data_IF_847821691444
#
_entry.id   IF_847821691444
#
_cell.length_a   1.000
_cell.length_b   1.000
_cell.length_c   1.000
_cell.angle_alpha   90.00
_cell.angle_beta   90.00
_cell.angle_gamma   90.00
#
_symmetry.space_group_name_H-M   'P 1'
#
loop_
_entity.id
_entity.type
_entity.pdbx_description
1 polymer ?
#
# COMPACT_ATOMS: atom_id res chain seq x y z
N UNK A 1 -18.85 3.07 12.83
CA UNK A 1 -19.09 4.18 14.04
C UNK A 1 -17.96 4.33 15.03
N UNK A 2 -17.55 5.52 14.22
CA UNK A 2 -16.11 5.70 15.25
C UNK A 2 -15.76 6.16 16.59
N UNK A 3 -15.33 6.43 17.01
CA UNK A 3 -14.82 6.52 18.67
C UNK A 3 -15.57 7.21 18.97
N UNK A 4 -15.52 8.87 18.37
CA UNK A 4 -16.29 10.21 18.63
C UNK A 4 -18.00 9.86 18.56
N UNK A 5 -18.38 9.38 17.21
CA UNK A 5 -20.10 8.58 17.65
C UNK A 5 -20.45 7.82 18.50
N UNK A 6 -19.55 6.70 19.12
CA UNK A 6 -19.75 6.22 20.44
C UNK A 6 -20.11 6.77 21.62
N UNK A 7 -19.18 7.77 22.19
CA UNK A 7 -19.25 8.38 23.23
C UNK A 7 -20.25 9.69 22.63
N UNK A 8 -20.80 9.75 22.08
CA UNK A 8 -22.06 10.88 21.75
C UNK A 8 -23.13 10.05 22.19
N UNK A 9 -23.26 9.04 21.52
CA UNK A 9 -24.19 7.97 21.75
C UNK A 9 -24.55 7.77 22.71
N UNK A 10 -23.15 7.27 23.49
CA UNK A 10 -23.31 6.93 25.29
C UNK A 10 -24.21 7.96 26.20
N UNK A 11 -23.66 8.98 25.65
CA UNK A 11 -23.71 10.37 26.96
C UNK A 11 -24.81 10.53 26.67
N UNK A 12 -25.69 10.13 25.43
CA UNK A 12 -27.39 10.54 24.92
C UNK A 12 -28.22 9.64 25.78
N UNK A 13 -27.92 8.17 25.84
CA UNK A 13 -28.03 7.48 26.41
C UNK A 13 -28.15 7.72 28.26
N UNK A 14 -27.13 8.17 28.77
CA UNK A 14 -26.71 8.18 29.95
C UNK A 14 -27.74 9.02 30.39
N UNK A 15 -28.02 10.67 29.53
CA UNK A 15 -28.98 11.65 29.78
C UNK A 15 -30.28 10.77 30.01
N UNK A 16 -30.83 10.15 28.83
CA UNK A 16 -32.13 9.16 28.83
C UNK A 16 -32.86 8.56 29.60
N UNK A 17 -31.78 7.86 30.38
CA UNK A 17 -32.28 6.07 31.54
C UNK A 17 -31.79 7.37 32.84
N UNK A 18 -31.16 8.56 32.67
CA UNK A 18 -31.17 9.30 34.04
C UNK A 18 -32.56 9.90 34.33
N UNK A 19 -33.27 10.33 33.64
CA UNK A 19 -34.43 10.85 33.14
C UNK A 19 -35.10 9.72 33.43
N UNK A 20 -35.37 9.02 32.57
CA UNK A 20 -36.17 7.75 32.76
C UNK A 20 -36.34 7.11 34.33
N UNK A 21 -34.85 7.09 34.99
CA UNK A 21 -35.19 5.95 36.46
C UNK A 21 -35.63 7.56 37.33
N UNK A 22 -35.49 9.16 37.30
CA UNK A 22 -36.23 10.39 37.61
C UNK A 22 -38.22 10.16 37.77
N UNK A 23 -38.00 9.78 36.32
CA UNK A 23 -39.99 9.57 36.53
C UNK A 23 -40.32 8.74 36.81
N UNK A 24 -39.33 7.30 37.10
CA UNK A 24 -40.47 6.01 37.79
C UNK A 24 -40.23 6.46 38.78
N UNK A 25 -39.29 7.53 39.66
CA UNK A 25 -39.27 7.75 41.39
C UNK A 25 -39.49 9.09 41.35
N UNK A 26 -40.74 9.61 40.55
CA UNK A 26 -41.72 10.60 40.56
C UNK A 26 -40.83 12.07 40.83
N UNK A 27 -39.53 11.83 40.39
CA UNK A 27 -38.82 12.89 41.28
C UNK A 27 -37.98 13.33 39.82
N UNK A 28 -38.78 13.95 38.63
CA UNK A 28 -37.91 14.33 37.33
C UNK A 28 -38.50 15.57 37.58
N UNK A 29 -37.52 17.09 37.41
CA UNK A 29 -37.98 18.17 36.94
C UNK A 29 -38.70 18.47 36.01
N UNK A 30 -38.09 18.05 35.04
CA UNK A 30 -38.21 18.05 33.68
C UNK A 30 -38.66 17.68 32.74
N UNK A 31 -39.28 16.16 32.96
CA UNK A 31 -40.08 15.75 32.26
C UNK A 31 -41.71 15.27 33.45
N UNK A 32 -42.41 15.07 33.05
CA UNK A 32 -43.57 14.46 33.40
C UNK A 32 -44.12 12.91 33.24
N UNK A 33 -43.79 12.56 31.75
CA UNK A 33 -43.70 11.24 31.31
C UNK A 33 -43.16 11.16 29.95
N UNK A 34 -43.51 9.41 30.36
CA UNK A 34 -42.28 8.73 29.22
C UNK A 34 -42.70 9.49 27.79
N UNK A 35 -43.17 9.75 27.68
CA UNK A 35 -43.80 10.19 26.56
C UNK A 35 -43.04 11.09 25.94
N UNK A 36 -43.42 12.36 26.78
CA UNK A 36 -42.50 13.47 26.46
C UNK A 36 -41.07 13.39 26.21
N UNK A 37 -40.41 12.24 27.36
CA UNK A 37 -38.85 12.09 27.56
C UNK A 37 -38.63 11.00 25.76
N UNK A 38 -39.72 10.43 25.23
CA UNK A 38 -39.31 10.12 23.65
C UNK A 38 -39.42 10.67 22.63
N UNK A 39 -40.63 11.82 23.17
CA UNK A 39 -40.23 12.65 21.91
C UNK A 39 -39.39 13.99 22.21
N UNK A 40 -38.59 14.58 23.21
CA UNK A 40 -38.03 15.38 23.23
C UNK A 40 -35.91 14.83 22.99
N UNK A 41 -36.20 13.95 23.03
CA UNK A 41 -34.70 13.23 22.70
C UNK A 41 -34.86 11.76 21.35
N UNK A 42 -36.00 11.83 21.03
CA UNK A 42 -36.42 11.18 19.44
C UNK A 42 -36.25 9.62 19.48
N UNK A 43 -36.58 9.11 20.60
CA UNK A 43 -36.31 7.65 20.70
C UNK A 43 -37.46 6.92 21.06
N UNK A 44 -37.24 5.67 21.01
CA UNK A 44 -38.98 4.63 21.36
C UNK A 44 -38.43 4.27 22.93
N UNK A 45 -40.07 4.23 23.26
CA UNK A 45 -40.28 3.29 24.62
C UNK A 45 -39.33 1.90 24.73
N UNK A 46 -39.62 1.71 23.77
CA UNK A 46 -39.13 -0.02 23.70
C UNK A 46 -37.43 0.20 23.96
N UNK A 47 -37.00 1.06 22.97
CA UNK A 47 -35.47 1.35 23.44
C UNK A 47 -34.71 1.82 24.81
N UNK A 48 -35.79 2.72 25.56
CA UNK A 48 -35.61 3.16 26.57
C UNK A 48 -35.63 2.06 28.06
N UNK A 49 -36.70 0.93 27.89
CA UNK A 49 -36.72 -0.22 28.41
C UNK A 49 -35.85 -1.02 28.27
N UNK A 50 -34.99 -1.26 26.85
CA UNK A 50 -33.99 -2.01 26.97
C UNK A 50 -32.55 -1.25 27.26
N UNK A 51 -32.56 -0.45 27.20
CA UNK A 51 -31.13 0.05 27.60
C UNK A 51 -31.44 0.04 29.15
N UNK A 52 -32.47 0.60 29.62
CA UNK A 52 -32.41 0.55 31.21
C UNK A 52 -32.55 -0.85 31.69
N UNK A 53 -33.41 -1.35 31.65
CA UNK A 53 -33.35 -3.30 31.45
C UNK A 53 -32.23 -3.99 31.92
N UNK A 54 -31.11 -3.46 31.03
CA UNK A 54 -29.93 -3.37 31.10
C UNK A 54 -29.00 -3.15 31.78
N UNK A 55 -28.80 -1.52 32.18
CA UNK A 55 -28.06 -0.79 33.05
C UNK A 55 -28.42 -1.19 34.21
N UNK A 56 -29.73 -1.31 34.84
CA UNK A 56 -29.58 -1.89 35.93
C UNK A 56 -29.52 -3.60 36.26
N UNK A 57 -29.02 -4.57 35.10
CA UNK A 57 -29.02 -5.86 35.09
C UNK A 57 -27.48 -5.89 35.45
N UNK A 58 -26.90 -4.47 35.21
CA UNK A 58 -25.22 -4.59 35.45
C UNK A 58 -25.00 -3.71 36.51
N UNK A 59 -25.37 -3.26 37.24
CA UNK A 59 -25.07 -2.51 38.65
C UNK A 59 -24.95 -0.90 38.03
N UNK A 60 -26.19 -0.58 37.25
CA UNK A 60 -26.08 1.18 36.99
C UNK A 60 -24.85 1.44 36.30
N UNK A 61 -23.65 0.21 35.74
CA UNK A 61 -22.39 0.95 35.29
C UNK A 61 -22.97 1.59 33.96
N UNK A 62 -22.32 2.74 33.79
CA UNK A 62 -22.10 3.38 32.32
C UNK A 62 -21.91 2.78 31.03
N UNK A 63 -20.94 1.63 31.42
CA UNK A 63 -20.72 0.53 30.24
C UNK A 63 -22.25 0.14 29.60
N UNK A 64 -23.00 -0.20 30.41
CA UNK A 64 -24.10 -1.35 29.60
C UNK A 64 -24.54 0.16 28.48
N UNK A 65 -24.40 1.30 28.73
CA UNK A 65 -25.13 2.28 27.77
C UNK A 65 -24.46 2.54 26.30
N UNK A 66 -23.38 1.51 25.74
CA UNK A 66 -22.88 1.62 24.93
C UNK A 66 -23.87 0.93 24.10
N UNK A 67 -23.58 1.22 22.88
CA UNK A 67 -24.36 0.73 21.79
C UNK A 67 -23.84 -0.52 21.60
N UNK A 68 -24.37 -1.54 21.03
CA UNK A 68 -24.03 -3.03 20.55
C UNK A 68 -24.18 -3.09 19.21
N UNK A 69 -23.22 -3.52 18.75
CA UNK A 69 -22.76 -4.22 17.42
C UNK A 69 -24.29 -4.54 16.80
N UNK A 70 -24.82 -4.46 15.92
CA UNK A 70 -26.16 -4.87 15.32
C UNK A 70 -25.86 -6.10 14.22
N UNK A 71 -26.61 -7.22 15.03
CA UNK A 71 -26.05 -8.86 14.75
C UNK A 71 -26.62 -10.02 15.41
N UNK A 72 -25.65 -11.22 15.32
CA UNK A 72 -26.20 -12.23 15.95
C UNK A 72 -24.78 -12.37 17.19
N UNK A 73 -25.10 -12.82 18.20
CA UNK A 73 -23.89 -13.10 19.08
C UNK A 73 -22.69 -14.09 18.48
N UNK A 74 -21.46 -13.41 19.17
CA UNK A 74 -20.68 -14.23 18.64
C UNK A 74 -20.54 -16.09 19.16
N UNK A 75 -20.41 -16.78 18.38
CA UNK A 75 -20.99 -17.80 18.11
C UNK A 75 -22.07 -18.56 17.95
N UNK A 76 -23.27 -17.79 17.93
CA UNK A 76 -24.62 -17.69 17.66
C UNK A 76 -24.90 -18.64 16.11
N UNK A 77 -24.32 -18.38 15.10
CA UNK A 77 -24.27 -19.01 13.77
C UNK A 77 -23.51 -19.83 13.61
N UNK A 78 -22.58 -20.59 14.72
CA UNK A 78 -21.39 -21.75 13.98
C UNK A 78 -22.15 -22.83 13.61
N UNK A 79 -21.63 -23.22 12.52
CA UNK A 79 -22.20 -24.83 11.83
C UNK A 79 -21.01 -25.64 11.99
N UNK A 80 -19.96 -24.89 12.10
CA UNK A 80 -19.00 -25.78 12.99
C UNK A 80 -18.47 -26.21 13.88
N UNK A 81 -18.33 -27.36 14.76
CA UNK A 81 -18.13 -27.43 16.52
C UNK A 81 -16.52 -27.38 16.38
N UNK A 82 -16.29 -26.90 17.66
CA UNK A 82 -14.72 -26.78 17.85
C UNK A 82 -14.27 -28.14 17.28
N UNK A 83 -14.38 -29.20 17.17
CA UNK A 83 -13.60 -30.64 16.60
C UNK A 83 -13.09 -30.45 15.72
N UNK A 84 -14.56 -29.90 14.82
CA UNK A 84 -14.51 -29.50 13.56
C UNK A 84 -13.60 -28.66 12.81
N UNK A 85 -13.36 -27.84 13.64
CA UNK A 85 -12.54 -26.23 13.63
C UNK A 85 -11.46 -27.13 13.63
N UNK A 86 -11.09 -27.96 14.66
CA UNK A 86 -9.30 -28.14 15.08
C UNK A 86 -8.74 -29.07 13.75
N UNK A 87 -10.22 -29.84 13.01
CA UNK A 87 -9.23 -30.83 12.27
C UNK A 87 -9.14 -29.97 11.40
N UNK A 88 -9.79 -28.66 10.50
CA UNK A 88 -9.80 -27.81 9.63
C UNK A 88 -8.32 -27.27 9.86
N UNK A 89 -8.10 -27.02 11.19
CA UNK A 89 -6.30 -26.50 11.51
C UNK A 89 -5.45 -27.19 11.33
N UNK A 90 -5.53 -28.71 11.65
CA UNK A 90 -4.81 -29.44 11.69
C UNK A 90 -4.12 -30.01 10.36
N UNK A 91 -4.96 -30.40 9.60
CA UNK A 91 -5.20 -30.07 7.94
C UNK A 91 -4.25 -29.39 7.39
N UNK A 92 -4.51 -27.68 7.94
CA UNK A 92 -3.87 -27.19 7.34
C UNK A 92 -2.29 -26.61 7.67
N UNK A 93 -2.14 -26.78 8.70
CA UNK A 93 -0.28 -27.44 9.63
C UNK A 93 0.24 -28.17 8.80
N UNK A 94 -0.77 -29.49 9.13
CA UNK A 94 0.05 -30.49 8.48
C UNK A 94 0.51 -30.88 6.82
N UNK A 95 -0.42 -29.68 6.19
CA UNK A 95 -0.17 -30.35 4.37
C UNK A 95 -0.11 -28.45 3.86
N UNK A 96 0.35 -27.65 4.72
CA UNK A 96 0.09 -26.52 3.93
C UNK A 96 -0.98 -26.21 3.15
N UNK A 97 -2.47 -27.22 3.22
CA UNK A 97 -3.25 -26.85 2.15
C UNK A 97 -4.11 -25.40 2.33
N UNK A 98 -4.76 -24.93 1.48
CA UNK A 98 -5.16 -24.09 1.22
C UNK A 98 -6.87 -24.12 1.61
N UNK A 99 -7.79 -23.29 1.36
CA UNK A 99 -9.09 -23.28 1.86
C UNK A 99 -9.99 -24.19 0.88
N UNK A 100 -9.59 -24.24 -0.43
CA UNK A 100 -10.10 -25.10 -1.48
C UNK A 100 -9.70 -26.68 -0.99
N UNK A 101 -8.39 -26.68 -1.27
CA UNK A 101 -7.79 -28.25 -0.96
C UNK A 101 -8.28 -28.69 0.16
N UNK A 102 -8.95 -27.91 1.46
CA UNK A 102 -9.19 -28.41 2.98
C UNK A 102 -10.49 -29.12 2.28
N UNK A 103 -10.89 -27.99 1.80
CA UNK A 103 -13.08 -28.08 1.01
C UNK A 103 -13.16 -29.71 0.58
N UNK A 104 -12.21 -30.22 -0.14
CA UNK A 104 -12.22 -30.98 -0.97
C UNK A 104 -11.44 -32.38 -0.02
N UNK A 105 -10.76 -32.21 0.76
CA UNK A 105 -10.00 -33.46 2.07
C UNK A 105 -10.88 -33.51 3.41
N UNK A 106 -12.16 -32.16 3.42
CA UNK A 106 -13.07 -33.00 4.25
C UNK A 106 -14.42 -33.31 3.83
N UNK A 107 -14.28 -33.95 2.58
CA UNK A 107 -15.82 -34.10 1.97
C UNK A 107 -15.84 -35.73 2.57
N UNK A 108 -17.72 -35.64 3.01
CA UNK A 108 -17.90 -37.30 3.39
C UNK A 108 -17.38 -37.26 5.27
N UNK A 109 -16.52 -36.46 5.61
CA UNK A 109 -16.07 -36.64 6.88
C UNK A 109 -16.67 -35.28 7.91
N UNK A 110 -17.83 -34.72 7.82
CA UNK A 110 -18.49 -33.67 9.05
C UNK A 110 -19.52 -33.89 8.51
N UNK A 111 -20.32 -33.18 9.87
CA UNK A 111 -21.80 -33.64 9.46
C UNK A 111 -22.59 -32.36 8.48
N UNK A 112 -22.18 -31.32 9.15
CA UNK A 112 -22.85 -30.87 7.32
C UNK A 112 -21.22 -30.22 6.82
N UNK A 113 -20.87 -30.44 5.36
CA UNK A 113 -20.26 -30.08 4.65
C UNK A 113 -19.98 -28.62 4.62
N UNK A 114 -18.71 -27.67 5.01
CA UNK A 114 -19.04 -26.27 5.28
C UNK A 114 -18.16 -25.61 4.27
N UNK A 115 -18.69 -24.85 4.11
CA UNK A 115 -18.64 -24.05 2.37
C UNK A 115 -17.31 -23.43 2.79
N UNK A 116 -16.37 -23.09 1.77
CA UNK A 116 -14.82 -22.55 1.30
C UNK A 116 -14.72 -21.50 2.11
N UNK A 117 -15.56 -20.45 1.86
CA UNK A 117 -15.74 -19.16 2.93
C UNK A 117 -15.87 -19.66 4.39
N UNK A 118 -16.87 -20.71 5.12
CA UNK A 118 -16.55 -20.95 6.33
C UNK A 118 -15.15 -21.47 6.57
N UNK A 119 -14.46 -22.53 5.55
CA UNK A 119 -13.02 -22.76 6.15
C UNK A 119 -11.96 -21.69 6.23
N UNK A 120 -12.31 -20.73 4.95
CA UNK A 120 -11.30 -19.80 5.32
C UNK A 120 -11.24 -18.65 6.28
N UNK A 121 -12.61 -18.69 6.92
CA UNK A 121 -13.23 -17.54 8.22
C UNK A 121 -12.87 -18.46 9.30
N UNK A 122 -12.49 -20.03 9.42
CA UNK A 122 -12.06 -20.96 10.80
C UNK A 122 -10.88 -20.70 10.77
N UNK A 123 -10.35 -21.07 9.72
CA UNK A 123 -8.56 -20.55 9.43
C UNK A 123 -7.85 -18.82 9.99
N UNK A 124 -8.86 -17.84 9.33
CA UNK A 124 -8.74 -17.11 9.80
C UNK A 124 -8.30 -16.39 11.38
N UNK A 125 -9.96 -16.74 12.35
CA UNK A 125 -9.60 -17.23 13.48
C UNK A 125 -8.29 -17.55 14.40
N UNK A 126 -7.67 -18.61 13.63
CA UNK A 126 -6.41 -19.00 14.54
C UNK A 126 -5.20 -18.34 13.78
N UNK A 127 -4.13 -18.16 14.42
CA UNK A 127 -3.10 -17.29 13.76
C UNK A 127 -1.93 -18.26 12.83
N UNK A 128 -2.14 -19.21 12.06
CA UNK A 128 -1.87 -19.96 11.05
C UNK A 128 -1.88 -19.37 9.89
N UNK A 129 -2.86 -18.41 10.02
CA UNK A 129 -2.70 -17.85 8.73
C UNK A 129 -2.21 -16.05 8.17
N UNK A 130 -0.93 -15.96 9.32
CA UNK A 130 0.00 -15.47 9.66
C UNK A 130 1.17 -16.06 8.39
N UNK A 131 0.84 -15.65 7.39
CA UNK A 131 1.99 -15.76 6.30
C UNK A 131 3.18 -15.05 7.10
N UNK A 132 4.30 -15.86 7.42
CA UNK A 132 5.37 -14.68 8.50
C UNK A 132 5.54 -13.74 6.72
N UNK A 133 4.93 -12.75 6.96
CA UNK A 133 5.75 -12.10 6.23
C UNK A 133 7.13 -11.72 6.59
N UNK A 134 7.81 -11.93 6.00
CA UNK A 134 9.76 -12.32 5.81
C UNK A 134 9.64 -10.69 5.57
N UNK A 135 10.01 -10.20 6.94
CA UNK A 135 10.35 -8.84 7.04
C UNK A 135 10.76 -8.74 6.16
N UNK A 136 10.46 -7.72 4.84
CA UNK A 136 11.28 -7.73 3.92
C UNK A 136 12.50 -6.67 4.57
N UNK A 137 13.29 -6.96 4.29
CA UNK A 137 14.21 -6.54 5.16
C UNK A 137 14.95 -4.74 4.19
N UNK A 138 13.86 -4.11 4.28
CA UNK A 138 13.94 -2.81 3.67
C UNK A 138 15.34 -2.01 3.49
N UNK A 139 16.53 -2.04 2.95
CA UNK A 139 16.97 -1.42 2.93
C UNK A 139 17.13 -0.66 2.06
N UNK A 140 18.07 0.58 2.39
CA UNK A 140 18.29 2.06 2.02
C UNK A 140 19.78 2.38 1.90
N UNK A 141 20.31 3.01 0.85
CA UNK A 141 21.31 3.60 0.81
C UNK A 141 21.48 4.10 1.37
N UNK A 142 23.29 4.46 2.00
CA UNK A 142 23.36 5.44 3.39
C UNK A 142 23.39 6.80 2.51
N UNK A 143 23.98 7.07 1.30
CA UNK A 143 24.07 8.10 0.63
C UNK A 143 24.09 8.60 -0.36
N UNK A 144 23.44 9.33 -1.08
CA UNK A 144 23.20 9.83 -2.53
C UNK A 144 24.24 9.21 -3.63
N UNK A 145 23.56 8.65 -4.53
CA UNK A 145 24.65 8.06 -5.88
C UNK A 145 25.30 6.77 -5.46
N UNK A 146 25.11 6.41 -4.36
CA UNK A 146 26.08 4.55 -4.02
C UNK A 146 25.35 3.71 -4.46
N UNK A 147 24.12 3.62 -5.03
CA UNK A 147 23.05 3.07 -6.11
C UNK A 147 22.05 3.66 -6.52
N UNK A 148 21.99 3.73 -7.99
CA UNK A 148 21.04 4.34 -9.14
C UNK A 148 20.36 2.41 -9.72
N UNK A 149 18.96 2.59 -9.62
CA UNK A 149 17.68 1.71 -10.24
C UNK A 149 17.92 2.41 -11.30
N UNK A 150 18.02 1.48 -12.42
CA UNK A 150 17.17 1.59 -13.95
C UNK A 150 16.26 0.95 -14.48
N UNK A 151 15.71 1.37 -15.33
CA UNK A 151 14.75 0.55 -15.95
C UNK A 151 14.14 1.32 -17.27
N UNK A 152 13.23 0.46 -17.98
CA UNK A 152 12.68 1.09 -19.04
C UNK A 152 11.31 0.98 -18.84
N UNK A 153 9.99 1.45 -19.26
CA UNK A 153 8.61 1.56 -19.15
C UNK A 153 7.83 1.97 -20.10
N UNK A 154 7.32 0.93 -20.66
CA UNK A 154 7.05 0.71 -22.19
C UNK A 154 5.21 1.87 -22.21
N UNK A 155 5.24 2.74 -22.56
CA UNK A 155 4.15 3.81 -23.08
C UNK A 155 2.89 2.96 -23.61
N UNK A 156 1.43 3.44 -23.51
CA UNK A 156 0.53 2.71 -24.45
C UNK A 156 0.41 3.48 -25.94
N UNK A 157 0.40 3.04 -27.08
CA UNK A 157 0.73 3.01 -28.14
C UNK A 157 -0.62 4.30 -28.44
N UNK A 158 -1.63 4.68 -27.62
CA UNK A 158 -2.81 5.00 -27.70
C UNK A 158 -2.60 6.56 -27.07
N UNK A 159 -1.73 6.64 -26.46
CA UNK A 159 -1.25 7.55 -25.89
C UNK A 159 -0.57 8.84 -26.71
N UNK A 160 -0.12 8.44 -27.86
CA UNK A 160 0.10 9.64 -28.81
C UNK A 160 -0.24 9.35 -30.08
N UNK A 161 -0.32 10.37 -30.14
CA UNK A 161 -0.88 10.61 -32.04
C UNK A 161 -0.41 9.75 -33.26
N UNK A 162 1.07 9.28 -33.05
CA UNK A 162 1.56 8.81 -34.29
C UNK A 162 1.50 7.58 -33.97
N UNK A 163 0.41 7.08 -32.88
CA UNK A 163 0.23 5.69 -32.42
C UNK A 163 1.30 4.40 -32.55
N UNK A 164 2.82 4.88 -32.23
CA UNK A 164 4.09 4.59 -32.27
C UNK A 164 4.14 3.87 -30.72
N UNK A 165 5.07 2.94 -30.91
CA UNK A 165 5.34 2.73 -29.56
C UNK A 165 6.27 3.62 -28.66
N UNK A 166 6.94 3.94 -27.93
CA UNK A 166 7.71 5.05 -27.11
C UNK A 166 7.63 4.37 -25.51
N UNK A 167 9.26 4.60 -25.12
CA UNK A 167 9.36 4.07 -24.01
C UNK A 167 9.81 5.38 -23.18
N UNK A 168 9.87 5.15 -21.85
CA UNK A 168 10.40 5.42 -20.83
C UNK A 168 12.05 5.19 -20.21
N UNK A 169 13.10 5.75 -20.07
CA UNK A 169 13.78 4.94 -19.30
C UNK A 169 14.10 5.88 -18.23
N UNK A 170 14.01 5.40 -16.87
CA UNK A 170 14.25 6.07 -15.64
C UNK A 170 15.28 5.49 -15.13
N UNK A 171 15.96 6.77 -14.09
CA UNK A 171 17.46 5.84 -12.94
C UNK A 171 16.79 6.91 -11.81
N UNK A 172 16.52 6.19 -10.66
CA UNK A 172 16.30 6.79 -9.48
C UNK A 172 17.41 6.25 -8.66
N UNK A 173 17.51 7.24 -7.83
CA UNK A 173 18.66 7.15 -6.65
C UNK A 173 18.21 6.48 -5.76
N UNK A 174 18.49 5.61 -4.47
CA UNK A 174 18.04 4.56 -4.25
C UNK A 174 17.88 5.20 -2.17
N UNK A 175 18.81 6.24 -2.36
CA UNK A 175 18.85 6.87 -1.09
C UNK A 175 17.69 8.10 -0.95
N UNK A 176 17.72 8.70 -1.90
CA UNK A 176 17.08 10.17 -1.79
C UNK A 176 15.45 10.01 -2.64
N UNK A 177 15.57 9.35 -3.27
CA UNK A 177 14.69 8.82 -4.43
C UNK A 177 14.20 9.64 -5.42
N UNK A 178 15.28 11.08 -5.96
CA UNK A 178 15.15 11.64 -6.74
C UNK A 178 15.48 10.82 -8.04
N UNK A 179 14.75 11.15 -8.76
CA UNK A 179 14.39 10.24 -10.23
C UNK A 179 14.85 11.14 -11.36
N UNK A 180 15.26 11.07 -12.33
CA UNK A 180 14.99 11.32 -13.95
C UNK A 180 14.41 10.48 -14.75
N UNK A 181 13.63 10.87 -16.19
CA UNK A 181 13.57 10.12 -16.85
C UNK A 181 13.84 10.39 -17.95
N UNK A 182 13.78 9.62 -19.39
CA UNK A 182 13.83 10.49 -21.06
C UNK A 182 12.95 9.73 -21.62
N UNK A 183 12.13 10.30 -22.72
CA UNK A 183 11.75 9.83 -23.46
C UNK A 183 12.33 9.24 -24.65
N UNK A 184 12.20 8.15 -25.25
CA UNK A 184 12.68 7.25 -26.29
C UNK A 184 11.92 6.87 -27.11
N UNK A 185 12.38 6.64 -27.90
CA UNK A 185 11.03 6.29 -29.47
C UNK A 185 11.82 4.72 -29.24
N UNK A 186 12.72 3.87 -29.28
CA UNK A 186 12.67 2.66 -29.57
C UNK A 186 13.65 1.94 -27.94
N UNK A 187 13.20 0.75 -28.03
CA UNK A 187 14.28 0.20 -26.70
C UNK A 187 15.18 -0.89 -26.95
N UNK A 188 16.07 0.37 -27.92
CA UNK A 188 17.14 -0.04 -28.10
C UNK A 188 18.56 -0.11 -27.32
N UNK A 189 19.89 -0.67 -27.31
CA UNK A 189 20.83 -0.65 -26.22
C UNK A 189 21.18 0.86 -26.38
N UNK A 190 21.42 1.27 -28.24
CA UNK A 190 21.72 2.29 -28.55
C UNK A 190 21.07 3.46 -27.73
N UNK A 191 19.74 3.43 -27.56
CA UNK A 191 18.79 4.36 -26.98
C UNK A 191 18.69 4.60 -25.49
N UNK A 192 18.72 3.75 -25.46
CA UNK A 192 19.03 3.41 -23.36
C UNK A 192 20.06 3.52 -22.84
N UNK A 193 20.70 3.43 -23.82
CA UNK A 193 22.48 3.89 -23.61
C UNK A 193 22.75 5.55 -23.73
N UNK A 194 22.45 6.30 -24.62
CA UNK A 194 22.19 7.46 -24.95
C UNK A 194 21.20 8.23 -23.84
N UNK A 195 20.40 7.66 -23.14
CA UNK A 195 19.19 8.12 -22.30
C UNK A 195 19.81 8.27 -21.16
N UNK A 196 20.65 7.06 -20.80
CA UNK A 196 21.64 6.73 -19.62
C UNK A 196 22.23 8.07 -19.18
N UNK A 197 22.92 8.70 -20.23
CA UNK A 197 24.70 9.28 -20.33
C UNK A 197 23.34 10.64 -20.07
N UNK A 198 22.44 11.17 -20.75
CA UNK A 198 21.66 12.42 -19.98
C UNK A 198 21.19 12.41 -18.27
N UNK A 199 20.78 11.89 -18.29
CA UNK A 199 19.93 11.18 -17.02
C UNK A 199 21.66 10.96 -16.10
N UNK A 200 22.86 10.42 -16.07
CA UNK A 200 23.69 10.55 -15.64
C UNK A 200 24.38 11.96 -15.08
N UNK A 201 24.48 12.55 -16.45
CA UNK A 201 24.88 14.62 -16.12
C UNK A 201 23.73 15.30 -16.00
N UNK A 202 22.50 14.75 -15.13
CA UNK A 202 21.58 15.05 -15.14
C UNK A 202 21.65 15.42 -13.19
N UNK A 203 22.12 13.77 -13.07
CA UNK A 203 22.87 13.75 -11.46
C UNK A 203 23.61 14.21 -11.08
N UNK A 204 24.68 14.49 -11.78
CA UNK A 204 25.89 14.97 -11.47
C UNK A 204 26.09 16.25 -11.44
N UNK A 205 24.76 17.05 -12.15
CA UNK A 205 24.17 18.44 -11.82
C UNK A 205 23.74 18.54 -10.69
N UNK A 206 22.93 17.82 -9.86
CA UNK A 206 22.30 17.94 -8.89
C UNK A 206 23.26 17.35 -7.55
N UNK A 207 24.36 17.02 -7.92
CA UNK A 207 25.42 16.65 -6.95
C UNK A 207 25.32 15.30 -6.61
N UNK A 208 24.64 14.62 -7.28
CA UNK A 208 24.97 13.21 -7.17
C UNK A 208 25.75 12.29 -7.77
N UNK A 209 27.04 11.61 -7.12
CA UNK A 209 28.08 11.17 -8.14
C UNK A 209 27.60 9.81 -7.88
N UNK A 210 27.45 9.21 -9.53
CA UNK A 210 26.70 7.80 -9.03
C UNK A 210 27.71 6.73 -8.88
N UNK A 211 27.89 5.56 -7.73
CA UNK A 211 28.58 4.87 -8.10
C UNK A 211 28.48 3.34 -8.80
N UNK A 212 27.30 3.28 -8.86
CA UNK A 212 26.62 1.62 -9.05
C UNK A 212 25.27 2.28 -9.70
N UNK A 213 25.48 1.26 -10.78
CA UNK A 213 23.82 1.54 -11.43
C UNK A 213 23.18 0.01 -11.57
N UNK A 214 22.30 -0.31 -11.39
CA UNK A 214 21.42 -1.18 -11.24
C UNK A 214 20.55 -1.24 -12.22
N UNK A 215 20.52 -2.51 -12.66
CA UNK A 215 19.23 -2.74 -14.28
C UNK A 215 18.84 -4.33 -13.90
N UNK A 216 17.97 -4.21 -14.59
CA UNK A 216 17.36 -6.36 -15.01
C UNK A 216 17.88 -6.93 -15.71
N UNK A 217 17.85 -7.58 -16.32
CA UNK A 217 18.52 -8.23 -17.66
C UNK A 217 17.97 -8.04 -18.78
N UNK A 218 17.13 -6.75 -18.92
CA UNK A 218 16.78 -6.53 -20.97
C UNK A 218 17.90 -6.31 -21.61
N UNK A 219 17.47 -6.36 -22.77
CA UNK A 219 18.39 -6.79 -24.14
C UNK A 219 19.24 -5.35 -24.20
N UNK A 220 18.40 -4.51 -23.66
CA UNK A 220 18.48 -2.81 -23.67
C UNK A 220 19.65 -2.57 -22.83
N UNK A 221 20.01 -3.46 -21.51
CA UNK A 221 20.90 -3.18 -20.70
C UNK A 221 22.16 -4.01 -20.94
N UNK A 222 21.82 -5.10 -21.24
CA UNK A 222 23.16 -6.25 -21.53
C UNK A 222 22.98 -7.44 -22.58
N UNK A 223 24.19 -7.93 -23.12
CA UNK A 223 23.92 -9.48 -23.51
C UNK A 223 24.17 -10.10 -23.46
N UNK A 224 23.42 -11.32 -23.82
CA UNK A 224 23.46 -13.13 -23.15
C UNK A 224 24.20 -13.56 -24.12
N UNK A 225 24.83 -13.50 -25.24
CA UNK A 225 25.46 -14.07 -26.10
C UNK A 225 27.20 -14.82 -25.85
N UNK A 226 27.79 -13.79 -25.13
CA UNK A 226 29.23 -14.12 -24.55
C UNK A 226 29.74 -13.25 -23.50
N UNK A 227 30.43 -13.48 -22.95
CA UNK A 227 31.14 -12.24 -21.77
C UNK A 227 31.60 -10.99 -22.32
N UNK A 228 32.47 -11.65 -23.54
CA UNK A 228 32.50 -10.55 -24.60
C UNK A 228 31.69 -9.36 -24.77
N UNK A 229 30.80 -10.03 -26.26
CA UNK A 229 29.16 -9.36 -26.24
C UNK A 229 28.72 -8.24 -25.05
N UNK A 230 29.00 -9.07 -23.84
CA UNK A 230 28.32 -7.68 -22.59
C UNK A 230 29.19 -6.57 -22.21
N UNK A 231 30.70 -7.25 -22.27
CA UNK A 231 31.79 -5.91 -22.10
C UNK A 231 31.63 -4.93 -23.18
N UNK A 232 30.98 -4.94 -24.69
CA UNK A 232 31.17 -4.14 -25.56
C UNK A 232 30.00 -3.84 -25.67
N UNK A 233 28.75 -4.08 -24.56
CA UNK A 233 27.49 -3.65 -24.79
C UNK A 233 27.54 -2.38 -24.77
N UNK A 234 26.81 -1.09 -25.35
CA UNK A 234 26.90 0.43 -25.54
C UNK A 234 26.61 0.51 -24.00
N UNK A 235 25.62 0.16 -23.58
CA UNK A 235 25.25 0.53 -21.88
C UNK A 235 26.16 0.42 -20.87
N UNK A 236 27.32 -0.39 -21.21
CA UNK A 236 28.38 -1.12 -20.64
C UNK A 236 29.30 -0.13 -20.60
N UNK A 237 29.72 0.40 -22.28
CA UNK A 237 30.39 1.15 -22.72
C UNK A 237 30.44 2.37 -21.77
N UNK A 238 28.93 3.26 -22.17
CA UNK A 238 28.58 4.50 -21.53
C UNK A 238 29.11 4.36 -19.67
N UNK A 239 28.39 3.31 -19.13
CA UNK A 239 28.99 3.26 -17.78
C UNK A 239 30.24 2.98 -17.30
N UNK A 240 31.02 2.49 -17.99
CA UNK A 240 32.56 2.96 -18.05
C UNK A 240 33.17 4.16 -18.29
N UNK A 241 32.29 5.33 -19.08
CA UNK A 241 32.97 6.45 -19.48
C UNK A 241 32.58 7.35 -18.43
N UNK A 242 31.80 6.96 -17.52
CA UNK A 242 31.27 7.88 -16.16
C UNK A 242 32.04 7.06 -14.85
N UNK A 243 32.80 5.90 -14.99
CA UNK A 243 33.44 5.02 -14.01
C UNK A 243 32.15 4.81 -13.28
N UNK A 244 31.65 4.29 -13.76
CA UNK A 244 29.90 3.60 -12.74
C UNK A 244 30.31 2.29 -12.91
N UNK A 245 30.16 1.33 -11.48
CA UNK A 245 29.63 -0.20 -12.12
C UNK A 245 28.45 -0.23 -12.12
N UNK A 246 28.47 -1.22 -13.32
CA UNK A 246 27.22 -1.89 -13.47
C UNK A 246 26.87 -3.24 -12.60
N UNK A 247 26.06 -3.37 -12.21
CA UNK A 247 25.19 -4.62 -11.05
C UNK A 247 23.73 -5.42 -11.99
N UNK A 248 23.46 -6.33 -11.49
CA UNK A 248 22.11 -6.84 -12.19
C UNK A 248 21.01 -7.18 -11.02
N UNK A 249 20.02 -7.06 -11.17
CA UNK A 249 18.76 -7.73 -10.34
C UNK A 249 19.30 -9.33 -10.51
N UNK A 250 19.11 -10.08 -8.94
CA UNK A 250 19.22 -11.69 -9.48
C UNK A 250 17.41 -11.90 -9.67
N UNK A 251 18.09 -13.13 -10.62
CA UNK A 251 16.67 -13.84 -11.06
C UNK A 251 15.71 -14.15 -9.58
N UNK A 252 14.20 -13.92 -9.61
CA UNK A 252 13.43 -14.33 -9.17
C UNK A 252 13.09 -13.74 -7.68
N UNK A 253 14.48 -12.39 -7.88
CA UNK A 253 14.21 -11.35 -6.60
C UNK A 253 13.68 -9.94 -6.95
N UNK A 254 12.31 -9.88 -7.33
CA UNK A 254 11.71 -8.37 -7.16
C UNK A 254 11.93 -7.78 -6.55
N UNK A 255 12.32 -7.92 -5.60
CA UNK A 255 12.26 -6.78 -4.47
C UNK A 255 13.46 -5.97 -4.60
N UNK A 256 14.49 -6.21 -5.40
CA UNK A 256 15.62 -5.17 -6.05
C UNK A 256 15.17 -4.43 -6.77
N UNK A 257 13.99 -4.39 -7.67
CA UNK A 257 14.14 -3.11 -8.15
C UNK A 257 12.64 -2.67 -7.99
N UNK A 258 11.94 -2.78 -6.53
CA UNK A 258 10.74 -2.40 -6.06
C UNK A 258 10.79 -0.84 -5.95
N UNK A 259 11.81 -0.07 -5.89
CA UNK A 259 12.26 1.55 -5.73
C UNK A 259 11.32 1.94 -7.40
N UNK A 260 12.19 1.42 -8.18
CA UNK A 260 12.20 2.24 -9.62
C UNK A 260 10.46 1.16 -9.92
N UNK A 261 10.22 0.47 -9.90
CA UNK A 261 8.78 -0.48 -10.13
C UNK A 261 7.77 0.40 -9.61
N UNK A 262 8.20 1.07 -8.46
CA UNK A 262 6.82 1.83 -7.20
C UNK A 262 6.68 3.13 -8.00
N UNK A 263 7.98 3.70 -8.63
CA UNK A 263 8.15 5.37 -9.69
C UNK A 263 7.18 4.86 -10.58
N UNK A 264 7.08 3.88 -10.88
CA UNK A 264 6.55 3.62 -12.69
C UNK A 264 4.89 3.30 -12.15
N UNK A 265 4.58 3.36 -10.89
CA UNK A 265 3.01 3.25 -10.61
C UNK A 265 2.44 4.56 -10.33
N UNK A 266 3.56 5.33 -9.60
CA UNK A 266 3.60 6.75 -9.31
C UNK A 266 2.97 7.52 -10.33
N UNK A 267 4.31 7.08 -11.73
CA UNK A 267 4.13 8.20 -12.60
C UNK A 267 2.82 7.78 -13.85
N UNK A 268 2.36 6.43 -13.55
CA UNK A 268 1.26 6.01 -14.58
C UNK A 268 -0.30 6.76 -13.45
N UNK A 269 -0.29 6.62 -12.09
CA UNK A 269 -1.29 6.60 -11.93
C UNK A 269 -1.87 8.79 -11.31
N UNK A 270 -0.37 9.11 -11.33
CA UNK A 270 -0.35 10.68 -10.87
C UNK A 270 -0.16 10.87 -12.49
N UNK A 271 0.03 10.60 -13.52
CA UNK A 271 0.55 11.65 -14.77
C UNK A 271 -0.39 10.94 -16.14
N UNK A 272 0.00 9.22 -16.30
CA UNK A 272 -0.16 8.56 -17.52
C UNK A 272 -2.25 8.68 -17.36
N UNK A 273 -2.27 8.12 -16.15
CA UNK A 273 -3.77 7.65 -16.66
C UNK A 273 -5.09 9.34 -15.82
N UNK A 274 -4.32 10.19 -16.12
CA UNK A 274 -4.85 11.67 -15.70
C UNK A 274 -5.06 11.72 -18.02
N UNK A 275 -4.52 12.02 -18.29
CA UNK A 275 -4.27 12.10 -19.68
C UNK A 275 -5.93 11.59 -20.56
N UNK A 276 -6.48 12.49 -20.72
CA UNK A 276 -8.05 12.36 -21.51
C UNK A 276 -8.48 12.35 -22.67
N UNK A 277 -6.81 12.76 -23.45
CA UNK A 277 -7.07 12.71 -24.74
C UNK A 277 -5.52 12.42 -25.34
N UNK A 278 -5.10 11.92 -26.76
CA UNK A 278 -4.34 11.29 -27.36
C UNK A 278 -3.31 12.81 -27.14
N UNK A 279 -1.92 12.66 -26.86
CA UNK A 279 -1.03 13.65 -27.06
C UNK A 279 -0.34 13.53 -27.80
N UNK A 280 0.42 14.72 -28.42
CA UNK A 280 1.16 15.12 -29.53
C UNK A 280 2.62 14.79 -28.50
N UNK A 281 3.94 14.45 -29.28
CA UNK A 281 5.46 13.86 -28.62
C UNK A 281 5.84 15.01 -27.48
N UNK A 282 5.61 16.42 -27.97
CA UNK A 282 5.77 17.64 -27.29
C UNK A 282 5.33 17.86 -25.95
N UNK A 283 3.88 17.80 -26.23
CA UNK A 283 2.61 17.72 -25.11
C UNK A 283 2.86 16.47 -24.15
N UNK A 284 3.45 15.37 -24.10
CA UNK A 284 3.75 14.15 -23.46
C UNK A 284 5.04 14.79 -23.02
N UNK A 285 5.69 15.41 -23.59
CA UNK A 285 7.46 15.38 -22.82
C UNK A 285 7.02 16.33 -22.02
N UNK A 286 6.35 17.48 -22.30
CA UNK A 286 6.08 19.05 -20.80
C UNK A 286 5.06 18.52 -19.98
N UNK A 287 4.05 17.24 -20.31
CA UNK A 287 3.38 16.46 -18.79
C UNK A 287 4.52 15.91 -18.18
N UNK A 288 5.54 15.00 -19.23
CA UNK A 288 5.84 14.31 -18.40
C UNK A 288 7.27 15.40 -17.40
N UNK A 289 7.89 16.38 -17.74
CA UNK A 289 8.46 17.16 -17.17
C UNK A 289 8.14 18.00 -16.34
N UNK A 290 6.70 17.99 -16.38
CA UNK A 290 5.74 18.88 -15.42
C UNK A 290 5.65 17.97 -13.93
N UNK A 291 5.15 16.87 -14.50
CA UNK A 291 5.22 15.65 -13.55
C UNK A 291 6.81 15.33 -12.65
N UNK A 292 7.85 15.45 -13.20
CA UNK A 292 8.75 15.10 -12.93
C UNK A 292 9.57 16.44 -12.18
N UNK A 293 8.87 17.52 -12.20
CA UNK A 293 9.58 18.57 -11.34
C UNK A 293 8.16 18.84 -10.16
N UNK A 294 7.03 18.04 -9.96
CA UNK A 294 6.12 17.33 -8.69
C UNK A 294 6.84 16.62 -8.14
N UNK A 295 7.28 15.83 -8.89
CA UNK A 295 7.74 14.15 -8.49
C UNK A 295 8.68 14.98 -7.20
N UNK A 296 9.94 15.16 -7.85
CA UNK A 296 11.17 15.72 -6.94
C UNK A 296 10.62 16.93 -6.24
N UNK A 297 10.29 17.62 -6.26
CA UNK A 297 10.69 19.38 -5.46
C UNK A 297 9.57 19.37 -4.75
N UNK A 298 8.50 18.83 -5.13
CA UNK A 298 7.14 18.88 -4.27
C UNK A 298 5.93 17.67 -3.61
N UNK A 299 6.09 16.49 -4.34
CA UNK A 299 5.85 15.31 -3.55
C UNK A 299 6.63 14.84 -2.64
N UNK A 300 5.90 14.93 -0.94
CA UNK A 300 6.11 14.23 -0.15
C UNK A 300 6.18 12.79 -0.08
N UNK A 301 6.85 12.00 0.06
CA UNK A 301 7.30 10.64 0.13
C UNK A 301 6.83 9.94 1.33
N UNK A 302 6.17 9.39 1.63
CA UNK A 302 5.65 8.21 3.23
C UNK A 302 6.83 7.56 3.63
N UNK A 303 8.00 7.31 2.30
CA UNK A 303 8.95 6.13 2.53
C UNK A 303 10.47 7.16 3.30
N UNK A 304 9.99 8.48 2.37
CA UNK A 304 11.09 9.71 2.93
C UNK A 304 10.80 10.24 4.58
N UNK A 305 9.48 9.73 4.93
CA UNK A 305 9.16 10.52 6.58
C UNK A 305 8.56 11.74 6.13
N UNK A 306 7.82 11.75 4.71
CA UNK A 306 6.99 12.98 4.15
C UNK A 306 7.70 14.45 4.12
N UNK A 307 8.85 13.87 3.50
CA UNK A 307 9.63 15.17 2.79
C UNK A 307 9.78 14.71 1.49
N UNK A 308 10.09 15.90 0.49
CA UNK A 308 10.65 15.47 -1.02
C UNK A 308 12.20 14.93 -1.31
N UNK A 309 11.87 14.21 -2.31
CA UNK A 309 13.54 14.09 -2.52
C UNK A 309 14.16 14.91 -2.63
N UNK A 310 14.13 15.85 -3.35
CA UNK A 310 15.09 16.67 -2.96
C UNK A 310 15.26 17.20 -1.51
N UNK A 311 13.98 17.72 -0.67
CA UNK A 311 14.69 17.80 0.91
C UNK A 311 15.38 16.92 0.94
N UNK A 312 15.38 15.61 1.06
CA UNK A 312 16.37 14.40 1.59
C UNK A 312 18.07 14.75 1.01
N UNK A 313 17.89 15.00 -0.37
CA UNK A 313 19.13 15.25 -0.24
C UNK A 313 20.20 16.30 -0.05
N UNK A 314 19.17 17.89 0.38
CA UNK A 314 19.47 18.87 0.98
C UNK A 314 19.41 18.60 2.67
N UNK A 315 19.00 17.66 2.90
CA UNK A 315 19.42 17.48 4.45
C UNK A 315 20.96 16.31 4.61
N UNK A 316 20.82 15.90 3.85
CA UNK A 316 22.07 14.83 3.88
C UNK A 316 23.46 15.71 3.31
N UNK A 317 23.09 16.49 2.62
CA UNK A 317 24.26 17.36 2.29
C UNK A 317 24.97 18.04 3.37
N UNK A 318 23.85 18.91 3.90
CA UNK A 318 23.79 19.88 5.02
C UNK A 318 24.58 18.82 6.61
N UNK A 319 24.46 17.60 5.91
CA UNK A 319 25.06 16.66 7.27
C UNK A 319 26.48 16.36 7.36
N UNK A 320 27.01 16.61 5.83
CA UNK A 320 28.30 16.37 5.88
C UNK A 320 28.90 17.83 6.16
N UNK A 321 30.06 17.62 7.12
CA UNK A 321 31.07 18.53 7.46
C UNK A 321 31.79 19.14 6.37
N UNK A 322 31.98 20.66 6.16
CA UNK A 322 32.82 21.37 5.32
C UNK A 322 34.03 20.61 5.01
N UNK A 323 34.24 20.50 3.88
CA UNK A 323 35.74 19.64 3.39
C UNK A 323 36.39 20.79 3.33
#
# INVERSE_FOLDING_TARGET
MTITEKRLLTNKWALVIDHYDKIKQKANPSFKSVTELCEAFKVTRRDIKNYYGRWVSMGKDPEALLPRKPGPKPGQLKILSKEEERIIVKIHRRLNANEFEIYNLIEGHFNVHPSVSTIYRTLKLYPLNEKRKKAIKRYEKRYPGELLHADTYSLAKSLIDNKKQHYLLGLIDDCTRLCHIELIERNTSADASMATSKALKWFTVHGILPEVVMTDNGSEFTAFTSQKARETHFFETILKMFNIKHIYTKPYRPQTNGKIERFWRILYDECILCQHKTLTKDELQAELDGFMYRYNYQRRHSALKYITPLDKLKNIVNLLPEL
#
